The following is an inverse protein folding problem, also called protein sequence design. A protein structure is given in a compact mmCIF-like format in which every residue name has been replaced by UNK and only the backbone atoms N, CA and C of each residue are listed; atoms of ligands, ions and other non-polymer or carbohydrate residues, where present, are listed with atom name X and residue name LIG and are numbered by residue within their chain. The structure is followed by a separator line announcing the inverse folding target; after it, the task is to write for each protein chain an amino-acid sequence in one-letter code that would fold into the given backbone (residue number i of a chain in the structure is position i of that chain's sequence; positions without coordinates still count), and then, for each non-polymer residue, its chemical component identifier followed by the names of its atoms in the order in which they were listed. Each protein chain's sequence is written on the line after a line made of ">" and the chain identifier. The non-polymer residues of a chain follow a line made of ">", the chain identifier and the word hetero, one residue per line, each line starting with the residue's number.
data_IF_775145886041
#
_entry.id   IF_775145886041
#
_cell.length_a   1.000
_cell.length_b   1.000
_cell.length_c   1.000
_cell.angle_alpha   90.00
_cell.angle_beta   90.00
_cell.angle_gamma   90.00
#
_symmetry.space_group_name_H-M   'P 1'
#
loop_
_entity.id
_entity.type
_entity.pdbx_description
1 polymer ?
#
# COMPACT_ATOMS: atom_id res chain seq x y z
N UNK A 1 -19.44 27.22 -38.71
CA UNK A 1 -19.10 27.50 -37.52
C UNK A 1 -19.13 26.32 -36.88
N UNK A 2 -17.66 26.36 -36.32
CA UNK A 2 -17.13 24.75 -36.23
C UNK A 2 -17.09 24.32 -34.34
N UNK A 3 -17.13 23.32 -34.21
CA UNK A 3 -16.86 22.44 -32.99
C UNK A 3 -16.18 22.37 -32.21
N UNK A 4 -14.93 23.18 -32.36
CA UNK A 4 -13.72 23.04 -31.67
C UNK A 4 -13.43 24.26 -31.15
N UNK A 5 -14.38 25.06 -30.91
CA UNK A 5 -13.91 26.14 -29.61
C UNK A 5 -15.05 25.91 -28.47
N UNK A 6 -15.67 24.82 -28.83
CA UNK A 6 -16.37 24.55 -27.53
C UNK A 6 -15.42 23.58 -26.89
N UNK A 7 -14.78 22.84 -27.24
CA UNK A 7 -14.20 21.57 -26.58
C UNK A 7 -13.30 22.32 -25.90
N UNK A 8 -12.74 23.55 -26.12
CA UNK A 8 -11.56 24.08 -25.73
C UNK A 8 -11.65 24.43 -24.64
N UNK A 9 -13.02 25.43 -24.77
CA UNK A 9 -13.27 26.02 -23.41
C UNK A 9 -13.67 25.01 -22.23
N UNK A 10 -14.28 23.95 -22.16
CA UNK A 10 -14.61 22.69 -21.48
C UNK A 10 -13.74 22.61 -20.97
N UNK A 11 -12.60 22.19 -21.43
CA UNK A 11 -10.69 21.68 -20.85
C UNK A 11 -10.62 22.86 -19.90
N UNK A 12 -10.78 23.83 -20.54
CA UNK A 12 -10.14 24.80 -19.61
C UNK A 12 -10.66 25.71 -18.46
N UNK A 13 -12.07 25.35 -18.44
CA UNK A 13 -13.30 25.45 -16.91
C UNK A 13 -12.72 23.85 -15.92
N UNK A 14 -12.38 22.98 -16.45
CA UNK A 14 -12.45 21.76 -15.30
C UNK A 14 -11.21 21.85 -15.18
N UNK A 15 -9.55 22.36 -15.86
CA UNK A 15 -8.11 22.76 -14.75
C UNK A 15 -8.71 23.79 -13.84
N UNK A 16 -9.68 24.56 -13.76
CA UNK A 16 -9.40 25.94 -12.71
C UNK A 16 -10.51 25.13 -11.18
N UNK A 17 -11.10 24.08 -11.13
CA UNK A 17 -11.94 23.62 -10.33
C UNK A 17 -11.10 22.31 -9.44
N UNK A 18 -10.15 22.28 -9.80
CA UNK A 18 -9.25 20.79 -9.30
C UNK A 18 -8.30 21.42 -8.05
N UNK A 19 -8.57 21.14 -6.49
CA UNK A 19 -7.93 21.17 -5.97
C UNK A 19 -6.83 20.67 -5.81
N UNK A 20 -5.76 21.32 -6.07
CA UNK A 20 -4.25 21.36 -5.77
C UNK A 20 -3.72 21.49 -4.48
N UNK A 21 -3.50 20.29 -3.79
CA UNK A 21 -2.53 20.10 -2.48
C UNK A 21 -1.22 21.04 -2.74
N UNK A 22 -1.44 22.21 -1.60
CA UNK A 22 -0.46 22.83 -1.95
C UNK A 22 1.17 22.96 -1.71
N UNK A 23 1.86 21.90 -2.44
CA UNK A 23 3.47 22.32 -2.14
C UNK A 23 3.38 23.70 -3.42
N UNK A 24 4.73 24.70 -3.31
CA UNK A 24 4.80 25.64 -3.94
C UNK A 24 5.76 24.83 -4.73
N UNK A 25 7.00 23.62 -4.81
CA UNK A 25 7.59 23.24 -5.49
C UNK A 25 6.64 22.38 -6.97
N UNK A 26 5.40 21.72 -6.88
CA UNK A 26 4.39 21.58 -7.81
C UNK A 26 3.95 22.77 -8.29
N UNK A 27 3.94 23.49 -8.28
CA UNK A 27 3.06 24.83 -8.75
C UNK A 27 4.71 25.46 -9.44
N UNK A 28 5.48 25.45 -9.40
CA UNK A 28 7.02 25.88 -10.08
C UNK A 28 7.30 25.05 -11.40
N UNK A 29 7.27 23.58 -10.95
CA UNK A 29 7.54 22.90 -11.91
C UNK A 29 5.92 23.10 -12.86
N UNK A 30 5.06 23.18 -12.96
CA UNK A 30 3.98 23.58 -13.87
C UNK A 30 4.44 24.25 -14.39
N UNK A 31 4.33 25.49 -14.02
CA UNK A 31 4.85 26.73 -14.70
C UNK A 31 5.76 26.88 -15.52
N UNK A 32 7.35 26.22 -15.30
CA UNK A 32 8.15 26.33 -16.09
C UNK A 32 7.87 25.22 -17.29
N UNK A 33 7.19 23.96 -17.14
CA UNK A 33 6.47 23.32 -18.24
C UNK A 33 5.61 24.12 -19.40
N UNK A 34 4.87 24.90 -19.02
CA UNK A 34 4.38 25.70 -19.44
C UNK A 34 4.62 26.81 -20.06
N UNK A 35 5.79 27.49 -19.49
CA UNK A 35 6.59 28.35 -20.37
C UNK A 35 7.43 28.19 -21.75
N UNK A 36 7.91 27.17 -21.43
CA UNK A 36 8.64 25.94 -22.47
C UNK A 36 7.91 25.61 -23.82
N UNK A 37 6.86 25.60 -23.48
CA UNK A 37 5.57 25.29 -24.56
C UNK A 37 5.53 26.69 -24.96
N UNK A 38 5.52 27.74 -24.99
CA UNK A 38 5.62 29.23 -25.41
C UNK A 38 6.96 29.45 -26.53
N UNK A 39 7.31 28.95 -26.97
CA UNK A 39 7.96 29.13 -28.07
C UNK A 39 7.67 30.56 -29.25
N UNK A 40 8.86 31.20 -29.02
CA UNK A 40 8.20 32.59 -30.14
C UNK A 40 7.74 32.32 -31.48
N UNK A 41 6.56 32.87 -31.62
CA UNK A 41 5.73 32.63 -33.02
C UNK A 41 6.67 33.10 -33.76
N UNK A 42 7.57 32.76 -34.41
CA UNK A 42 7.68 33.51 -35.84
C UNK A 42 7.18 33.55 -37.27
N UNK A 43 6.37 34.28 -37.42
CA UNK A 43 5.44 34.51 -38.62
C UNK A 43 6.11 33.34 -39.70
N UNK A 44 5.42 32.62 -40.55
CA UNK A 44 6.24 32.34 -42.03
C UNK A 44 5.91 32.92 -43.13
N UNK A 45 7.03 33.46 -43.80
CA UNK A 45 7.54 33.58 -44.77
C UNK A 45 6.86 32.78 -45.88
N UNK A 46 6.01 32.72 -46.75
CA UNK A 46 5.97 31.80 -47.75
C UNK A 46 6.84 31.38 -48.51
N UNK A 47 7.17 29.70 -48.38
CA UNK A 47 7.72 28.86 -49.31
C UNK A 47 6.73 27.97 -49.34
N UNK A 48 6.51 27.08 -50.61
CA UNK A 48 6.02 25.96 -51.10
C UNK A 48 6.59 25.25 -51.21
N UNK A 49 6.04 23.60 -50.94
CA UNK A 49 6.77 22.42 -50.88
C UNK A 49 7.58 21.86 -50.02
N UNK A 50 7.20 20.88 -48.95
CA UNK A 50 7.44 19.72 -49.35
C UNK A 50 6.96 19.03 -48.03
N UNK A 51 6.54 17.89 -48.19
CA UNK A 51 5.30 16.54 -47.40
C UNK A 51 6.43 16.39 -47.06
N UNK A 52 6.11 16.67 -45.14
CA UNK A 52 7.03 15.72 -44.40
C UNK A 52 6.19 15.84 -42.82
N UNK A 53 5.32 14.33 -42.86
CA UNK A 53 4.82 14.22 -41.94
C UNK A 53 5.07 14.60 -40.36
N UNK A 54 3.41 14.84 -39.83
CA UNK A 54 3.48 15.22 -38.18
C UNK A 54 3.57 13.93 -37.08
N UNK A 55 4.51 13.32 -36.81
CA UNK A 55 4.22 12.01 -36.17
C UNK A 55 4.69 11.26 -35.00
N UNK A 56 5.42 12.68 -34.30
CA UNK A 56 6.18 12.91 -33.12
C UNK A 56 5.67 13.59 -31.71
N UNK A 57 4.51 14.34 -32.06
CA UNK A 57 4.24 14.80 -30.94
C UNK A 57 2.79 13.87 -29.97
N UNK A 58 2.40 12.83 -30.62
CA UNK A 58 1.44 11.90 -29.49
C UNK A 58 2.33 10.86 -28.64
N UNK A 59 3.64 10.57 -29.14
CA UNK A 59 3.82 9.33 -28.40
C UNK A 59 4.60 9.90 -26.79
N UNK A 60 5.06 10.94 -26.91
CA UNK A 60 5.43 11.98 -25.64
C UNK A 60 3.93 12.01 -24.67
N UNK A 61 3.23 11.97 -24.86
CA UNK A 61 1.93 12.24 -23.11
C UNK A 61 1.76 11.02 -23.01
N UNK A 62 1.54 9.98 -24.23
CA UNK A 62 1.28 8.59 -23.46
C UNK A 62 2.30 8.14 -22.70
N UNK A 63 3.74 8.17 -22.77
CA UNK A 63 5.00 7.66 -21.57
C UNK A 63 4.49 8.83 -20.81
N UNK A 64 4.49 9.20 -20.46
CA UNK A 64 4.33 10.57 -18.98
C UNK A 64 2.73 10.02 -18.37
N UNK A 65 1.44 9.55 -19.00
CA UNK A 65 0.80 8.95 -18.58
C UNK A 65 0.86 7.49 -18.22
N UNK A 66 1.84 7.06 -18.67
CA UNK A 66 2.11 5.47 -18.70
C UNK A 66 3.58 5.53 -17.11
N UNK A 67 4.29 6.84 -17.10
CA UNK A 67 5.11 6.57 -15.75
C UNK A 67 4.33 7.12 -15.05
N UNK A 68 3.35 7.85 -14.79
CA UNK A 68 2.14 8.61 -13.99
C UNK A 68 1.22 7.15 -13.28
N UNK A 69 1.09 6.37 -14.05
CA UNK A 69 0.29 4.77 -14.04
C UNK A 69 0.61 3.64 -13.59
N UNK A 70 2.29 3.91 -12.96
CA UNK A 70 3.32 3.18 -12.28
C UNK A 70 2.15 3.76 -10.92
N UNK A 71 1.18 3.22 -10.52
CA UNK A 71 0.28 3.23 -9.55
C UNK A 71 1.66 2.50 -8.43
N UNK A 72 2.21 2.92 -7.86
CA UNK A 72 3.10 2.41 -6.44
C UNK A 72 2.04 0.99 -6.11
N UNK A 73 2.56 0.08 -6.15
CA UNK A 73 2.02 -1.00 -6.02
C UNK A 73 2.39 -1.39 -4.49
N UNK A 74 1.37 -0.62 -3.66
CA UNK A 74 1.54 -0.43 -2.12
C UNK A 74 1.08 -1.81 -2.14
N UNK A 75 1.81 -2.79 -1.16
CA UNK A 75 1.93 -4.03 -0.55
C UNK A 75 -0.12 -3.93 -0.06
N UNK A 76 -1.07 -4.64 -0.37
CA UNK A 76 -2.55 -4.10 0.03
C UNK A 76 -2.88 -4.52 1.18
N UNK A 77 -3.19 -3.74 2.34
CA UNK A 77 -3.70 -3.96 3.96
C UNK A 77 -4.75 -4.75 3.74
N UNK A 78 -5.08 -5.50 4.60
CA UNK A 78 -6.10 -6.23 4.96
C UNK A 78 -7.05 -5.08 5.20
N UNK A 79 -8.25 -5.40 4.54
CA UNK A 79 -9.03 -4.40 4.46
C UNK A 79 -9.89 -5.25 6.03
N UNK A 80 -10.36 -3.82 6.74
CA UNK A 80 -10.58 -4.36 7.96
C UNK A 80 -12.23 -5.20 8.05
N UNK A 81 -12.31 -6.44 8.03
CA UNK A 81 -12.96 -7.20 7.36
C UNK A 81 -14.19 -6.87 8.57
N UNK A 82 -15.17 -8.35 8.63
CA UNK A 82 -15.84 -8.42 9.71
C UNK A 82 -15.42 -8.65 11.09
N UNK A 83 -16.22 -8.07 12.36
CA UNK A 83 -15.43 -8.55 13.87
C UNK A 83 -15.02 -9.79 13.88
N UNK A 84 -14.07 -10.04 14.34
CA UNK A 84 -13.15 -11.14 15.08
C UNK A 84 -14.46 -12.43 15.35
N UNK A 85 -14.22 -13.38 14.86
CA UNK A 85 -14.97 -14.15 15.94
C UNK A 85 -14.94 -14.89 17.56
N UNK A 86 -15.79 -14.72 18.45
CA UNK A 86 -15.92 -14.54 19.21
C UNK A 86 -14.23 -16.00 20.13
N UNK A 87 -13.82 -16.90 19.26
CA UNK A 87 -13.12 -18.01 19.61
C UNK A 87 -11.68 -17.32 19.00
N UNK A 88 -11.88 -16.41 18.33
CA UNK A 88 -10.63 -15.69 17.97
C UNK A 88 -10.14 -14.22 18.56
N UNK A 89 -10.77 -13.57 19.33
CA UNK A 89 -10.88 -12.72 20.24
C UNK A 89 -9.93 -13.02 21.44
N UNK A 90 -9.57 -11.66 21.79
CA UNK A 90 -9.13 -11.94 23.20
C UNK A 90 -7.65 -12.17 22.69
N UNK A 91 -6.58 -11.95 24.25
CA UNK A 91 -5.19 -11.96 24.30
C UNK A 91 -4.52 -13.31 24.38
N UNK A 92 -3.53 -13.65 23.05
CA UNK A 92 -3.13 -15.03 23.25
C UNK A 92 -1.26 -14.97 23.57
N UNK A 93 -0.42 -15.73 24.00
CA UNK A 93 0.63 -15.74 24.32
C UNK A 93 1.11 -16.98 23.49
N UNK A 94 2.80 -16.55 23.21
CA UNK A 94 3.73 -17.70 22.71
C UNK A 94 4.58 -17.48 23.09
N UNK A 95 5.63 -18.62 23.69
CA UNK A 95 6.71 -18.79 23.84
C UNK A 95 7.75 -19.31 23.23
N UNK A 96 8.62 -18.26 22.04
CA UNK A 96 9.17 -18.16 21.22
C UNK A 96 10.80 -18.87 21.41
N UNK A 97 10.76 -19.93 22.30
CA UNK A 97 12.08 -20.05 22.58
C UNK A 97 12.96 -20.90 21.52
N UNK A 98 12.06 -21.43 20.31
CA UNK A 98 12.63 -21.83 19.87
C UNK A 98 13.21 -21.13 18.43
N UNK A 99 12.94 -19.77 18.36
CA UNK A 99 13.57 -19.51 16.78
C UNK A 99 14.56 -19.11 16.85
N UNK A 100 15.46 -18.73 15.75
CA UNK A 100 16.49 -19.33 15.11
C UNK A 100 16.98 -18.16 15.60
N UNK A 101 16.59 -16.37 15.63
CA UNK A 101 16.94 -15.42 15.72
C UNK A 101 16.71 -14.81 17.55
N UNK A 102 18.07 -15.00 18.09
CA UNK A 102 17.55 -14.46 19.33
C UNK A 102 16.77 -13.37 19.78
N UNK A 103 16.54 -12.26 18.67
CA UNK A 103 15.82 -11.32 18.92
C UNK A 103 14.33 -11.26 18.86
N UNK A 104 13.95 -12.50 19.03
CA UNK A 104 12.85 -12.61 18.76
C UNK A 104 11.91 -14.03 19.55
N UNK A 105 13.43 -14.29 20.37
CA UNK A 105 13.54 -15.47 21.54
C UNK A 105 12.25 -14.79 22.67
N UNK A 106 11.34 -14.97 23.62
CA UNK A 106 10.64 -15.13 24.44
C UNK A 106 9.61 -15.16 24.71
N UNK A 107 8.66 -14.37 25.11
CA UNK A 107 7.53 -14.22 25.33
C UNK A 107 6.34 -13.35 24.59
N UNK A 108 5.71 -13.46 23.40
CA UNK A 108 5.13 -12.70 22.98
C UNK A 108 3.72 -12.88 23.14
N UNK A 109 2.97 -11.67 22.72
CA UNK A 109 1.66 -11.38 23.08
C UNK A 109 1.01 -10.67 21.85
N UNK A 110 -0.26 -11.52 21.48
CA UNK A 110 -1.02 -11.28 20.31
C UNK A 110 -2.48 -11.47 21.02
N UNK A 111 -3.33 -10.16 20.61
CA UNK A 111 -4.51 -9.54 20.29
C UNK A 111 -4.87 -9.06 19.15
N UNK A 112 -6.36 -9.71 18.45
CA UNK A 112 -7.02 -9.41 17.58
C UNK A 112 -8.41 -8.91 18.37
N UNK A 113 -8.08 -7.37 18.37
CA UNK A 113 -9.25 -6.12 18.41
C UNK A 113 -10.54 -6.01 17.25
N UNK A 114 -12.09 -5.78 17.79
CA UNK A 114 -12.86 -5.77 17.22
C UNK A 114 -13.01 -4.71 15.89
N UNK A 115 -11.82 -3.62 15.96
CA UNK A 115 -11.78 -2.89 14.58
C UNK A 115 -11.07 -2.96 13.77
N UNK A 116 -10.63 -4.69 13.62
CA UNK A 116 -9.21 -5.01 12.58
C UNK A 116 -7.96 -4.47 13.03
N UNK A 117 -7.41 -4.45 14.00
CA UNK A 117 -6.45 -3.70 14.54
C UNK A 117 -6.01 -4.96 15.43
N UNK A 118 -4.29 -5.73 14.94
CA UNK A 118 -3.62 -6.90 15.46
C UNK A 118 -2.54 -5.76 16.25
N UNK A 119 -2.42 -5.82 17.65
CA UNK A 119 -2.07 -5.52 18.45
C UNK A 119 -0.37 -7.20 18.66
N UNK A 120 0.41 -6.89 18.97
CA UNK A 120 1.76 -7.80 18.87
C UNK A 120 2.81 -7.33 19.88
N UNK A 121 2.89 -7.69 21.20
CA UNK A 121 3.92 -7.42 21.97
C UNK A 121 4.75 -8.47 22.24
N UNK A 122 5.75 -7.68 22.09
CA UNK A 122 7.36 -8.54 22.06
C UNK A 122 7.74 -8.52 23.38
N UNK A 123 8.92 -9.46 23.96
CA UNK A 123 9.52 -9.27 25.06
C UNK A 123 10.45 -8.17 25.21
N UNK A 124 11.26 -7.55 26.50
CA UNK A 124 11.71 -6.55 26.49
C UNK A 124 12.87 -6.45 25.83
N UNK A 125 13.04 -5.52 24.87
CA UNK A 125 14.42 -5.61 24.17
C UNK A 125 13.89 -6.38 22.41
N UNK A 126 12.28 -6.76 22.30
CA UNK A 126 12.36 -7.10 20.93
C UNK A 126 12.18 -5.71 19.89
N UNK A 127 12.81 -6.20 18.75
CA UNK A 127 13.57 -5.12 18.17
C UNK A 127 12.03 -4.30 17.02
N UNK A 128 10.71 -5.27 17.46
CA UNK A 128 9.51 -4.85 16.17
C UNK A 128 7.59 -5.13 16.82
N UNK A 129 8.04 -4.70 18.27
CA UNK A 129 6.90 -4.65 18.94
C UNK A 129 5.43 -3.72 18.14
N UNK A 130 4.61 -4.10 17.53
CA UNK A 130 3.74 -3.37 16.63
C UNK A 130 2.81 -3.12 17.90
N UNK A 131 2.33 -1.98 17.88
CA UNK A 131 1.32 -1.39 18.04
C UNK A 131 0.34 -1.07 16.84
N UNK A 132 -1.02 -1.65 16.29
CA UNK A 132 -1.71 -1.27 15.29
C UNK A 132 -1.06 -2.21 13.74
N UNK A 133 -0.99 -3.13 14.18
CA UNK A 133 -1.08 -3.99 12.65
C UNK A 133 -2.51 -4.26 12.44
N UNK A 134 -2.87 -4.36 10.77
CA UNK A 134 -4.23 -4.43 10.15
C UNK A 134 -4.31 -5.97 10.16
N UNK A 135 -6.05 -6.51 10.94
CA UNK A 135 -6.10 -8.02 9.92
C UNK A 135 -7.51 -7.91 9.62
N UNK A 136 -7.62 -9.28 8.33
CA UNK A 136 -9.21 -9.69 8.44
C UNK A 136 -9.47 -10.72 8.29
N UNK A 137 -10.06 -11.48 9.01
CA UNK A 137 -10.64 -13.19 9.06
C UNK A 137 -11.95 -13.13 7.64
N UNK A 138 -11.67 -14.03 7.16
CA UNK A 138 -12.59 -14.93 6.74
C UNK A 138 -12.73 -16.58 6.71
N UNK A 139 -13.43 -16.90 7.66
CA UNK A 139 -13.67 -18.60 7.59
C UNK A 139 -12.53 -18.82 8.29
N UNK A 140 -11.91 -19.82 8.37
CA UNK A 140 -10.71 -20.19 9.15
C UNK A 140 -9.69 -19.38 8.33
N UNK A 141 -9.77 -18.49 7.70
CA UNK A 141 -8.86 -17.88 6.90
C UNK A 141 -8.23 -16.93 7.77
N UNK A 142 -7.02 -16.63 7.62
CA UNK A 142 -6.42 -14.71 8.34
C UNK A 142 -5.49 -14.08 8.35
N UNK A 143 -5.67 -12.70 7.13
CA UNK A 143 -5.16 -12.03 6.61
C UNK A 143 -4.00 -11.13 7.83
N UNK A 144 -2.75 -10.63 8.16
CA UNK A 144 -2.48 -10.12 8.79
C UNK A 144 -1.26 -9.04 7.90
N UNK A 145 -0.59 -8.07 8.39
CA UNK A 145 0.65 -7.26 7.67
C UNK A 145 1.46 -6.73 9.00
N UNK A 146 1.57 -7.38 9.75
CA UNK A 146 2.29 -7.27 10.96
C UNK A 146 4.04 -6.99 10.63
N UNK A 147 4.41 -6.36 11.44
CA UNK A 147 5.90 -5.98 10.64
C UNK A 147 5.95 -5.58 9.20
N UNK A 148 5.27 -4.87 8.92
CA UNK A 148 5.01 -4.04 7.26
C UNK A 148 6.04 -2.68 7.35
N UNK A 149 6.14 -2.08 8.39
CA UNK A 149 6.81 -0.90 8.53
C UNK A 149 8.33 -0.99 9.49
N UNK A 150 8.97 -2.52 9.58
CA UNK A 150 10.18 -3.17 9.92
C UNK A 150 10.84 -4.67 9.40
N UNK A 151 10.89 -5.58 9.66
CA UNK A 151 11.04 -7.39 9.61
C UNK A 151 10.55 -7.31 8.26
N UNK A 152 9.31 -6.88 7.96
CA UNK A 152 8.48 -6.90 6.62
C UNK A 152 8.39 -6.09 5.55
N UNK A 153 8.55 -4.83 5.93
CA UNK A 153 8.96 -3.60 4.88
C UNK A 153 8.64 -4.14 3.69
N UNK A 154 7.80 -3.51 3.18
CA UNK A 154 7.67 -3.30 1.69
C UNK A 154 6.51 -5.03 0.74
N UNK A 155 6.73 -5.97 1.89
CA UNK A 155 5.51 -7.42 1.77
C UNK A 155 4.73 -7.25 2.18
N UNK A 156 3.65 -7.94 1.10
CA UNK A 156 2.73 -8.07 1.35
C UNK A 156 1.63 -8.81 2.71
N UNK A 157 0.53 -8.93 3.09
CA UNK A 157 0.26 -9.01 4.24
C UNK A 157 0.51 -10.64 3.66
N UNK A 158 0.54 -11.48 5.54
CA UNK A 158 0.87 -12.93 5.62
C UNK A 158 -0.66 -13.53 5.68
N UNK A 159 -0.72 -14.44 5.33
CA UNK A 159 -2.06 -15.48 4.95
C UNK A 159 -1.64 -16.70 6.19
N UNK A 160 -3.06 -17.27 7.07
CA UNK A 160 -2.98 -18.34 8.10
C UNK A 160 -4.44 -18.79 7.76
N UNK A 161 -3.96 -19.75 7.99
CA UNK A 161 -5.35 -20.60 8.31
C UNK A 161 -5.35 -20.62 10.05
N UNK A 162 -6.54 -20.18 10.71
CA UNK A 162 -6.65 -20.27 12.04
C UNK A 162 -7.49 -21.26 12.55
N UNK A 163 -7.23 -21.86 13.40
CA UNK A 163 -7.94 -22.78 14.26
C UNK A 163 -8.16 -22.79 16.09
N UNK A 164 -9.25 -22.81 16.52
CA UNK A 164 -9.21 -22.51 18.20
C UNK A 164 -9.58 -24.05 18.88
N UNK A 165 -9.05 -24.71 20.10
CA UNK A 165 -9.42 -25.71 20.67
C UNK A 165 -9.38 -25.27 22.29
N UNK A 166 -10.25 -25.26 23.12
CA UNK A 166 -10.12 -24.74 24.21
C UNK A 166 -9.20 -23.74 24.34
N UNK A 167 -8.20 -22.95 25.49
CA UNK A 167 -6.77 -22.10 25.27
C UNK A 167 -6.23 -22.09 24.72
N UNK A 168 -6.03 -22.64 23.37
CA UNK A 168 -5.51 -22.66 22.19
C UNK A 168 -5.72 -22.54 20.99
N UNK A 169 -5.09 -21.18 20.33
CA UNK A 169 -4.89 -20.96 19.18
C UNK A 169 -3.75 -21.67 18.08
N UNK A 170 -4.02 -22.49 16.83
CA UNK A 170 -3.01 -23.01 16.28
C UNK A 170 -3.03 -21.86 14.99
N UNK A 171 -2.09 -21.54 14.69
CA UNK A 171 -1.86 -20.72 13.15
C UNK A 171 -0.90 -21.40 12.33
N UNK A 172 -1.46 -21.86 11.20
CA UNK A 172 -0.68 -22.28 9.90
C UNK A 172 -0.71 -21.74 8.91
N UNK A 173 1.19 -21.17 8.49
CA UNK A 173 1.15 -20.52 7.26
C UNK A 173 0.36 -21.18 5.87
N UNK A 174 -0.01 -20.61 5.52
CA UNK A 174 -0.71 -20.54 4.17
C UNK A 174 -0.21 -20.20 3.01
N UNK A 175 0.43 -18.82 3.11
CA UNK A 175 1.36 -17.70 2.09
C UNK A 175 2.03 -16.43 3.21
N UNK A 176 2.69 -17.02 3.10
CA UNK A 176 3.97 -15.74 3.65
C UNK A 176 5.14 -15.23 3.21
N UNK A 177 5.61 -14.36 2.31
CA UNK A 177 6.71 -14.18 1.77
C UNK A 177 7.52 -13.81 3.05
N UNK A 178 7.45 -13.63 3.93
CA UNK A 178 8.13 -12.88 5.11
C UNK A 178 8.52 -14.01 5.81
N UNK A 179 10.16 -14.36 6.17
CA UNK A 179 10.49 -15.34 6.85
C UNK A 179 9.81 -15.13 8.86
N UNK A 180 10.39 -13.75 8.92
CA UNK A 180 10.14 -13.07 10.67
C UNK A 180 8.67 -13.11 11.18
N UNK A 181 7.75 -12.54 9.72
CA UNK A 181 6.12 -12.75 10.61
C UNK A 181 5.50 -14.33 10.27
N UNK A 182 6.25 -15.06 9.45
CA UNK A 182 5.53 -16.36 9.29
C UNK A 182 6.20 -17.34 10.52
N UNK A 183 7.77 -16.86 10.91
CA UNK A 183 8.26 -17.89 11.95
C UNK A 183 7.73 -17.29 13.28
N UNK A 184 7.03 -16.12 13.38
CA UNK A 184 6.72 -15.91 14.44
C UNK A 184 5.12 -16.14 14.87
N UNK A 185 4.24 -15.93 13.52
CA UNK A 185 3.14 -16.58 14.04
C UNK A 185 2.41 -17.56 13.57
N UNK A 186 3.21 -18.18 12.73
CA UNK A 186 2.72 -20.10 13.19
C UNK A 186 3.40 -20.49 14.12
N UNK A 187 2.36 -21.02 14.67
CA UNK A 187 2.46 -22.32 16.26
C UNK A 187 1.30 -22.29 16.80
N UNK A 188 1.43 -23.03 18.19
CA UNK A 188 0.01 -22.96 19.27
C UNK A 188 -0.02 -21.81 20.19
N UNK A 189 -0.66 -20.93 19.70
CA UNK A 189 -0.59 -19.79 20.71
C UNK A 189 -1.65 -20.11 22.21
N UNK A 190 -1.53 -19.90 23.14
CA UNK A 190 -2.29 -20.24 24.24
C UNK A 190 -3.06 -18.44 25.23
N UNK A 191 -3.67 -18.75 25.35
CA UNK A 191 -5.03 -17.53 25.76
C UNK A 191 -4.73 -17.23 27.16
N UNK A 192 -4.76 -15.91 27.50
CA UNK A 192 -4.04 -15.57 28.78
C UNK A 192 -5.19 -15.29 29.20
N UNK A 193 -5.45 -15.72 30.53
CA UNK A 193 -6.15 -15.55 31.82
C UNK A 193 -6.56 -14.55 32.45
#
# INVERSE_FOLDING_TARGET
>A
MTDDTRFDARVRGALTELPVPGDLETRDALVAVLDRSRGPRRSPRRSPRTWAMPALAAAAVVALVALLAVVVDRPESPQAGQAPPPSLSGQWELDAAGLTDPGWRGRWLLSFDEDGVLTLTGPAGAMDSTEGASYAVTGDHVRVDVFVNSACAEQTAGEYRWRTRGDHLLLVVLDDVCPARAGLLAGDWTRVS
#
